data_IF_550630056847
#
_entry.id   IF_550630056847
#
_cell.length_a   1.000
_cell.length_b   1.000
_cell.length_c   1.000
_cell.angle_alpha   90.00
_cell.angle_beta   90.00
_cell.angle_gamma   90.00
#
_symmetry.space_group_name_H-M   'P 1'
#
loop_
_entity.id
_entity.type
_entity.pdbx_description
1 polymer ?
#
# COMPACT_ATOMS: atom_id res chain seq x y z
N UNK A 1 75.39 11.43 -30.08
CA UNK A 1 74.76 11.04 -29.26
C UNK A 1 73.79 9.61 -29.11
N UNK A 2 74.30 8.88 -28.74
CA UNK A 2 73.40 7.67 -28.77
C UNK A 2 72.45 8.15 -27.25
N UNK A 3 71.10 7.73 -27.96
CA UNK A 3 69.54 8.17 -26.83
C UNK A 3 69.45 6.74 -26.26
N UNK A 4 69.25 5.76 -25.23
CA UNK A 4 68.37 4.75 -24.66
C UNK A 4 66.81 5.36 -24.25
N UNK A 5 65.80 4.65 -25.00
CA UNK A 5 64.50 4.91 -24.05
C UNK A 5 64.72 3.81 -23.04
N UNK A 6 64.47 4.24 -22.22
CA UNK A 6 63.75 2.87 -21.17
C UNK A 6 61.97 3.35 -20.54
N UNK A 7 61.34 2.13 -20.28
CA UNK A 7 60.44 2.33 -19.81
C UNK A 7 59.87 1.83 -18.45
N UNK A 8 59.41 2.21 -17.25
CA UNK A 8 59.14 1.90 -16.23
C UNK A 8 57.45 1.35 -16.17
N UNK A 9 57.71 -0.19 -15.91
CA UNK A 9 56.37 -0.40 -15.67
C UNK A 9 55.68 -0.34 -14.08
N UNK A 10 54.44 -0.64 -13.94
CA UNK A 10 53.65 -0.57 -12.49
C UNK A 10 53.99 -1.70 -11.84
N UNK A 11 54.21 -1.02 -10.88
CA UNK A 11 54.52 -2.79 -9.50
C UNK A 11 53.11 -3.48 -9.38
N UNK A 12 53.21 -4.52 -7.99
CA UNK A 12 51.89 -5.45 -8.16
C UNK A 12 51.02 -4.54 -7.91
N UNK A 13 49.46 -5.12 -7.95
CA UNK A 13 48.28 -4.49 -7.56
C UNK A 13 48.58 -4.50 -5.95
N UNK A 14 47.62 -3.03 -5.44
CA UNK A 14 47.89 -2.33 -4.22
C UNK A 14 46.30 -2.04 -3.96
N UNK A 15 46.18 -1.13 -4.79
CA UNK A 15 45.11 -0.36 -4.24
C UNK A 15 44.03 -0.80 -5.60
N UNK A 16 42.92 -1.04 -5.24
CA UNK A 16 41.48 -0.75 -6.46
C UNK A 16 39.98 0.51 -5.73
N UNK A 17 40.32 1.70 -6.47
CA UNK A 17 39.30 2.36 -5.55
C UNK A 17 37.78 2.54 -7.20
N UNK A 18 37.66 2.52 -6.51
CA UNK A 18 35.48 2.32 -7.17
C UNK A 18 34.72 3.71 -7.35
N UNK A 19 34.48 3.83 -8.50
CA UNK A 19 33.12 4.94 -8.38
C UNK A 19 32.18 4.20 -9.15
N UNK A 20 30.97 5.29 -9.42
CA UNK A 20 29.67 5.13 -9.92
C UNK A 20 29.53 5.89 -10.63
N UNK A 21 30.05 6.24 -11.74
CA UNK A 21 29.56 7.61 -12.60
C UNK A 21 28.45 7.29 -13.38
N UNK A 22 27.49 6.61 -13.35
CA UNK A 22 25.94 6.59 -13.69
C UNK A 22 25.63 5.74 -12.39
N UNK A 23 24.67 6.55 -11.77
CA UNK A 23 24.05 5.52 -10.58
C UNK A 23 22.49 6.43 -10.33
N UNK A 24 21.68 5.37 -9.94
CA UNK A 24 20.11 6.25 -9.67
C UNK A 24 19.10 5.40 -11.14
N UNK A 25 19.89 4.25 -11.81
CA UNK A 25 19.19 4.04 -13.34
C UNK A 25 17.93 3.34 -12.61
N UNK A 26 16.66 3.07 -13.18
CA UNK A 26 15.34 3.19 -13.24
C UNK A 26 15.38 1.44 -12.91
N UNK A 27 15.21 0.57 -12.19
CA UNK A 27 15.04 -0.80 -12.12
C UNK A 27 13.88 -1.84 -12.97
N UNK A 28 14.13 -1.77 -14.20
CA UNK A 28 13.44 -2.54 -15.38
C UNK A 28 14.49 -3.42 -15.76
N UNK A 29 15.51 -3.68 -15.76
CA UNK A 29 16.08 -4.74 -16.18
C UNK A 29 16.92 -4.10 -17.68
N UNK A 30 16.86 -3.06 -18.04
CA UNK A 30 17.41 -2.65 -19.27
C UNK A 30 18.28 -1.32 -18.88
N UNK A 31 17.81 -0.67 -18.41
CA UNK A 31 18.36 0.71 -18.03
C UNK A 31 19.89 0.15 -16.39
N UNK A 32 20.93 0.93 -16.84
CA UNK A 32 22.36 0.87 -16.52
C UNK A 32 22.99 1.55 -15.44
N UNK A 33 23.29 1.14 -13.81
CA UNK A 33 24.23 1.88 -13.51
C UNK A 33 25.63 1.31 -14.01
N UNK A 34 26.68 2.34 -14.05
CA UNK A 34 28.02 1.69 -14.25
C UNK A 34 28.86 2.05 -13.01
N UNK A 35 29.80 0.98 -12.96
CA UNK A 35 31.15 1.27 -12.23
C UNK A 35 32.17 1.30 -12.74
N UNK A 36 33.07 2.13 -12.22
CA UNK A 36 34.40 2.21 -12.75
C UNK A 36 35.40 1.58 -11.43
N UNK A 37 36.51 0.66 -12.23
CA UNK A 37 37.64 0.63 -10.86
C UNK A 37 38.92 1.04 -11.58
N UNK A 38 39.52 1.71 -10.57
CA UNK A 38 41.18 2.26 -10.81
C UNK A 38 41.93 1.42 -10.30
N UNK A 39 42.76 0.81 -11.05
CA UNK A 39 43.69 -0.43 -10.20
C UNK A 39 45.19 0.24 -9.63
N UNK A 40 45.86 0.39 -8.65
CA UNK A 40 47.20 0.82 -8.59
C UNK A 40 47.71 0.42 -8.34
N UNK A 41 49.76 0.63 -8.24
CA UNK A 41 50.23 0.09 -7.42
C UNK A 41 50.49 0.79 -5.86
N UNK A 42 51.24 0.00 -5.29
CA UNK A 42 51.45 0.97 -3.58
C UNK A 42 52.41 2.50 -3.73
N UNK A 43 52.58 2.76 -5.45
CA UNK A 43 52.86 4.34 -5.40
C UNK A 43 52.14 4.90 -6.10
N UNK A 44 50.62 4.43 -6.45
CA UNK A 44 49.96 4.89 -7.07
C UNK A 44 49.85 5.22 -8.87
N UNK A 45 50.81 3.77 -9.44
CA UNK A 45 50.96 4.15 -10.38
C UNK A 45 49.87 2.70 -11.27
N UNK A 46 49.33 3.61 -12.48
CA UNK A 46 47.91 3.20 -12.90
C UNK A 46 48.90 0.95 -13.29
N UNK A 47 48.08 0.24 -12.81
CA UNK A 47 48.45 -1.06 -12.87
C UNK A 47 47.96 -1.54 -14.50
N UNK A 48 48.58 -1.32 -15.57
CA UNK A 48 47.69 -2.00 -17.36
C UNK A 48 48.15 -3.87 -17.15
N UNK A 49 46.96 -4.26 -17.58
CA UNK A 49 46.75 -5.85 -17.85
C UNK A 49 46.17 -6.45 -17.00
N UNK A 50 45.44 -5.91 -15.46
CA UNK A 50 45.19 -6.67 -14.04
C UNK A 50 44.02 -7.32 -14.67
N UNK A 51 43.71 -8.30 -14.34
CA UNK A 51 42.22 -8.69 -15.32
C UNK A 51 41.26 -8.76 -13.78
N UNK A 52 40.15 -7.98 -14.20
CA UNK A 52 38.92 -7.13 -12.95
C UNK A 52 38.23 -8.19 -13.02
N UNK A 53 37.32 -8.80 -11.77
CA UNK A 53 36.36 -9.12 -11.60
C UNK A 53 35.38 -7.97 -10.75
N UNK A 54 34.04 -8.16 -11.39
CA UNK A 54 33.12 -7.85 -10.91
C UNK A 54 32.15 -8.63 -10.36
N UNK A 55 31.53 -8.12 -9.52
CA UNK A 55 30.55 -9.20 -8.81
C UNK A 55 29.35 -8.08 -7.99
N UNK A 56 28.69 -9.14 -7.49
CA UNK A 56 27.31 -8.12 -6.92
C UNK A 56 26.56 -9.81 -5.81
N UNK A 57 26.48 -8.94 -4.63
CA UNK A 57 25.93 -9.80 -3.97
C UNK A 57 24.22 -9.79 -3.67
N UNK A 58 23.80 -9.11 -4.41
CA UNK A 58 22.27 -8.97 -5.05
C UNK A 58 22.13 -9.51 -5.91
N UNK A 59 21.37 -10.74 -5.93
CA UNK A 59 20.90 -12.12 -6.67
C UNK A 59 20.33 -11.23 -7.88
N UNK A 60 19.43 -10.09 -7.62
CA UNK A 60 18.13 -9.61 -8.98
C UNK A 60 19.62 -8.99 -9.70
N UNK A 61 20.49 -7.91 -9.31
CA UNK A 61 21.35 -7.29 -10.00
C UNK A 61 22.48 -8.39 -10.71
N UNK A 62 22.22 -7.75 -12.28
CA UNK A 62 23.08 -8.63 -13.29
C UNK A 62 24.16 -7.67 -13.85
N UNK A 63 25.26 -8.57 -13.81
CA UNK A 63 26.57 -7.88 -14.01
C UNK A 63 26.92 -8.22 -15.23
N UNK A 64 27.69 -6.82 -16.52
CA UNK A 64 27.87 -7.02 -17.49
C UNK A 64 29.22 -6.28 -17.50
N UNK A 65 30.28 -7.35 -17.32
CA UNK A 65 32.33 -6.51 -17.82
C UNK A 65 32.11 -5.74 -19.04
N UNK A 66 32.07 -4.55 -18.97
CA UNK A 66 32.51 -3.48 -20.54
C UNK A 66 34.16 -4.28 -20.64
N UNK A 67 34.83 -3.82 -19.75
CA UNK A 67 36.43 -3.58 -19.55
C UNK A 67 36.74 -4.40 -18.44
N UNK A 68 37.01 -5.81 -18.90
CA UNK A 68 37.39 -6.93 -17.36
C UNK A 68 39.04 -6.90 -17.22
N UNK A 69 39.86 -6.41 -18.14
CA UNK A 69 41.58 -6.01 -18.35
C UNK A 69 41.79 -4.32 -18.41
N UNK A 70 42.76 -3.97 -17.25
CA UNK A 70 42.84 -2.68 -17.03
C UNK A 70 43.73 -2.26 -18.29
N UNK A 71 43.41 -1.09 -19.00
CA UNK A 71 44.34 -0.56 -20.11
C UNK A 71 45.48 0.27 -19.59
N UNK A 72 46.29 1.21 -20.25
CA UNK A 72 47.47 2.01 -19.54
C UNK A 72 46.88 3.02 -18.36
N UNK A 73 45.72 3.20 -18.66
CA UNK A 73 45.03 4.06 -17.42
C UNK A 73 45.07 3.54 -15.95
N UNK A 74 45.04 1.86 -16.27
CA UNK A 74 44.34 0.84 -14.92
C UNK A 74 43.25 0.93 -14.33
N UNK A 75 42.24 1.41 -15.58
CA UNK A 75 40.67 1.40 -15.76
C UNK A 75 40.70 -0.05 -16.07
N UNK A 76 38.98 -0.49 -15.42
CA UNK A 76 38.21 -1.45 -15.35
C UNK A 76 37.05 -1.15 -15.18
N UNK A 77 35.85 -1.40 -16.24
CA UNK A 77 34.30 -0.98 -16.30
C UNK A 77 33.08 -1.94 -16.42
N UNK A 78 31.96 -1.80 -15.33
CA UNK A 78 31.26 -2.89 -15.48
C UNK A 78 29.81 -1.89 -15.46
N UNK A 79 28.71 -2.38 -16.24
CA UNK A 79 27.47 -1.96 -15.85
C UNK A 79 26.34 -3.24 -15.35
N UNK A 80 25.61 -2.55 -14.43
CA UNK A 80 24.65 -3.18 -13.77
C UNK A 80 23.00 -2.99 -14.57
N UNK A 81 22.65 -3.87 -14.32
CA UNK A 81 21.01 -3.65 -14.25
C UNK A 81 20.19 -4.25 -13.28
N UNK A 82 19.11 -3.68 -12.96
CA UNK A 82 18.43 -4.52 -12.25
C UNK A 82 16.81 -4.49 -12.34
N UNK A 83 15.89 -5.64 -11.60
CA UNK A 83 14.51 -5.40 -11.89
C UNK A 83 14.13 -4.80 -10.50
N UNK A 84 15.03 -4.94 -9.37
CA UNK A 84 14.43 -4.44 -7.85
C UNK A 84 15.04 -3.09 -7.91
N UNK A 85 14.01 -2.00 -6.99
CA UNK A 85 14.78 -0.85 -6.76
C UNK A 85 15.51 -0.77 -4.95
N UNK A 86 16.16 -0.41 -5.06
CA UNK A 86 16.83 -0.36 -3.79
C UNK A 86 18.94 -0.60 -4.27
N UNK A 87 19.06 -0.39 -2.69
CA UNK A 87 20.86 -0.94 -3.46
C UNK A 87 21.38 -2.12 -3.94
N UNK A 88 22.19 -1.75 -4.59
CA UNK A 88 23.04 -3.20 -5.18
C UNK A 88 24.50 -2.74 -4.72
N UNK A 89 24.64 -3.28 -3.80
CA UNK A 89 26.51 -3.64 -3.42
C UNK A 89 27.43 -4.41 -4.84
N UNK A 90 28.05 -3.51 -5.28
CA UNK A 90 29.28 -4.05 -6.53
C UNK A 90 30.78 -4.53 -5.91
N UNK A 91 31.13 -5.10 -5.93
CA UNK A 91 32.76 -5.28 -5.24
C UNK A 91 33.98 -5.83 -6.46
N UNK A 92 34.54 -5.49 -6.95
CA UNK A 92 35.81 -5.45 -7.86
C UNK A 92 36.58 -6.16 -7.19
N UNK A 93 37.17 -7.01 -7.47
CA UNK A 93 38.37 -8.06 -7.14
C UNK A 93 39.39 -8.42 -8.33
N UNK A 94 41.05 -8.33 -7.70
CA UNK A 94 42.31 -8.79 -8.59
C UNK A 94 42.71 -9.52 -7.45
N UNK A 95 43.16 -10.57 -7.83
CA UNK A 95 43.79 -12.16 -7.44
C UNK A 95 43.12 -11.42 -5.90
N UNK A 96 44.04 -11.37 -4.78
CA UNK A 96 43.72 -11.05 -3.15
C UNK A 96 43.08 -9.45 -2.97
N UNK A 97 43.32 -8.61 -4.00
CA UNK A 97 42.66 -7.10 -3.59
C UNK A 97 41.49 -7.10 -3.64
N UNK A 98 40.78 -6.37 -3.23
CA UNK A 98 39.31 -5.78 -3.41
C UNK A 98 38.91 -4.94 -2.83
N UNK A 99 37.67 -3.77 -3.49
CA UNK A 99 36.94 -2.97 -2.71
C UNK A 99 35.55 -3.29 -3.61
N UNK A 100 34.41 -2.54 -2.84
CA UNK A 100 33.23 -2.05 -2.70
C UNK A 100 32.67 -1.07 -2.53
N UNK A 101 31.42 -0.72 -3.32
CA UNK A 101 30.85 0.28 -3.94
C UNK A 101 29.48 0.34 -3.68
N UNK A 102 28.36 1.08 -3.30
CA UNK A 102 26.76 0.91 -3.19
C UNK A 102 26.77 1.70 -4.94
N UNK A 103 25.76 1.03 -5.57
CA UNK A 103 24.73 1.61 -6.39
C UNK A 103 23.44 1.97 -6.04
N UNK A 104 22.49 2.67 -6.19
CA UNK A 104 21.21 2.41 -6.04
C UNK A 104 20.52 2.63 -7.54
N UNK A 105 19.25 1.57 -7.48
CA UNK A 105 18.34 2.04 -8.49
C UNK A 105 16.92 2.24 -7.98
N UNK A 106 16.16 2.72 -9.19
CA UNK A 106 15.07 3.56 -8.19
C UNK A 106 14.05 3.39 -9.07
N UNK A 107 12.91 2.91 -8.19
CA UNK A 107 11.23 2.70 -9.18
C UNK A 107 10.59 3.37 -10.06
N UNK A 108 10.06 3.16 -11.18
CA UNK A 108 9.76 3.15 -12.30
C UNK A 108 8.78 4.54 -12.03
N UNK A 109 8.23 4.38 -13.39
CA UNK A 109 6.96 5.29 -13.53
C UNK A 109 5.58 4.69 -12.88
N UNK A 110 4.32 5.40 -12.31
CA UNK A 110 3.55 4.74 -11.12
C UNK A 110 3.17 3.86 -12.55
N UNK A 111 2.55 2.67 -12.42
CA UNK A 111 1.68 1.62 -12.94
C UNK A 111 0.42 0.74 -12.58
N UNK A 112 0.42 0.90 -10.97
CA UNK A 112 -0.73 0.54 -10.38
C UNK A 112 -0.99 0.75 -8.88
N UNK A 113 -2.12 0.84 -8.67
CA UNK A 113 -2.58 1.55 -7.23
C UNK A 113 -3.20 0.27 -7.03
N UNK A 114 -3.05 -0.52 -6.03
CA UNK A 114 -3.46 -1.53 -4.64
C UNK A 114 -4.07 -1.02 -3.90
N UNK A 115 -5.45 -0.86 -3.21
CA UNK A 115 -6.41 -0.86 -2.27
C UNK A 115 -6.77 -1.67 -1.16
N UNK A 116 -6.42 -1.74 0.02
CA UNK A 116 -6.81 -2.39 0.66
C UNK A 116 -7.46 -1.34 2.24
N UNK A 117 -8.06 -2.01 3.07
CA UNK A 117 -9.05 -1.47 4.07
C UNK A 117 -8.86 -2.03 5.49
N UNK A 118 -7.65 -1.38 5.97
CA UNK A 118 -6.91 -1.81 7.16
C UNK A 118 -8.08 -1.94 8.46
N UNK A 119 -8.92 -0.86 8.57
CA UNK A 119 -9.81 -0.12 9.57
C UNK A 119 -11.15 -0.32 8.86
N UNK A 120 -12.03 -0.75 9.00
CA UNK A 120 -13.35 -1.02 8.50
C UNK A 120 -14.38 -0.85 9.88
N UNK A 121 -15.52 -0.92 8.96
CA UNK A 121 -17.00 -1.09 10.31
C UNK A 121 -16.60 -0.09 11.27
N UNK A 122 -16.07 0.78 11.42
CA UNK A 122 -16.20 2.35 12.22
C UNK A 122 -17.98 2.47 12.66
N UNK A 123 -17.77 2.77 13.36
CA UNK A 123 -19.35 3.16 13.69
C UNK A 123 -19.82 4.93 13.19
N UNK A 124 -20.81 4.84 12.36
CA UNK A 124 -21.32 5.74 11.74
C UNK A 124 -22.20 6.88 12.84
N UNK A 125 -21.03 7.62 13.52
CA UNK A 125 -21.57 9.21 14.53
C UNK A 125 -20.42 10.42 14.08
N UNK A 126 -19.94 9.81 12.29
CA UNK A 126 -19.31 11.24 12.08
C UNK A 126 -17.47 11.55 12.68
N UNK A 127 -17.65 10.45 14.08
CA UNK A 127 -16.12 10.90 15.12
C UNK A 127 -15.30 9.32 14.68
N UNK A 128 -15.76 7.83 14.71
CA UNK A 128 -14.84 7.09 13.82
C UNK A 128 -14.49 6.79 13.08
N UNK A 129 -13.49 6.45 12.51
CA UNK A 129 -13.04 6.34 11.45
C UNK A 129 -12.36 4.72 10.74
N UNK A 130 -13.08 4.90 9.33
CA UNK A 130 -12.41 3.70 8.66
C UNK A 130 -10.92 3.86 8.25
N UNK A 131 -9.75 3.43 7.91
CA UNK A 131 -8.53 3.74 7.01
C UNK A 131 -8.58 2.77 5.92
N UNK A 132 -8.03 3.59 4.34
CA UNK A 132 -7.82 3.29 3.23
C UNK A 132 -6.12 3.17 2.94
N UNK A 133 -5.69 2.27 2.64
CA UNK A 133 -4.28 2.54 2.37
C UNK A 133 -4.12 2.35 0.82
N UNK A 134 -3.80 3.09 0.06
CA UNK A 134 -2.90 2.59 -1.17
C UNK A 134 -1.75 2.75 -1.31
N UNK A 135 -1.23 1.13 -2.04
CA UNK A 135 -0.02 0.65 -2.41
C UNK A 135 0.25 1.10 -3.97
N UNK A 136 1.42 2.46 -3.98
CA UNK A 136 1.69 2.26 -5.84
C UNK A 136 2.90 1.47 -6.30
N UNK A 137 2.65 1.20 -7.08
CA UNK A 137 3.94 0.41 -7.68
C UNK A 137 4.20 0.26 -8.89
N UNK A 138 5.68 0.34 -9.36
CA UNK A 138 6.08 0.79 -10.54
C UNK A 138 5.49 -0.46 -11.59
N UNK A 139 5.87 -1.34 -12.82
CA UNK A 139 5.26 -2.51 -13.75
C UNK A 139 6.28 -3.33 -13.02
N UNK A 140 7.25 -3.58 -12.62
CA UNK A 140 8.05 -4.54 -11.94
C UNK A 140 7.60 -4.77 -10.50
N UNK A 141 6.67 -3.97 -9.99
CA UNK A 141 6.26 -4.06 -8.53
C UNK A 141 6.94 -3.17 -7.40
N UNK A 142 8.19 -2.23 -7.86
CA UNK A 142 8.98 -1.63 -7.18
C UNK A 142 7.75 -0.47 -6.34
N UNK A 143 7.96 -0.52 -5.06
CA UNK A 143 7.28 0.70 -4.09
C UNK A 143 7.47 2.36 -4.55
N UNK A 144 6.80 3.02 -5.04
CA UNK A 144 7.09 4.37 -5.32
C UNK A 144 6.65 5.51 -4.16
N UNK A 145 7.95 5.74 -3.83
CA UNK A 145 7.86 6.83 -2.72
C UNK A 145 7.64 8.04 -2.95
N UNK A 146 7.49 9.19 -2.22
CA UNK A 146 6.38 10.11 -2.55
C UNK A 146 5.78 10.61 -3.71
N UNK A 147 4.83 9.07 -4.16
CA UNK A 147 4.19 10.34 -4.84
C UNK A 147 2.29 10.58 -4.46
N UNK A 148 2.08 11.97 -5.18
CA UNK A 148 0.78 12.27 -4.37
C UNK A 148 -0.60 11.63 -4.76
N UNK A 149 -1.23 10.83 -4.19
CA UNK A 149 -2.45 10.14 -4.28
C UNK A 149 -3.45 11.13 -3.64
N UNK A 150 -4.38 11.16 -4.48
CA UNK A 150 -5.59 11.80 -4.55
C UNK A 150 -6.51 10.71 -4.14
N UNK A 151 -7.20 11.01 -2.72
CA UNK A 151 -8.02 10.28 -2.20
C UNK A 151 -9.40 10.73 -2.84
N UNK A 152 -11.05 10.21 -2.97
CA UNK A 152 -12.28 10.88 -2.87
C UNK A 152 -12.99 9.70 -2.51
N UNK A 153 -14.34 9.93 -1.83
CA UNK A 153 -15.26 9.16 -1.32
C UNK A 153 -16.84 9.48 -2.59
N UNK A 154 -17.15 8.41 -2.61
CA UNK A 154 -18.78 8.95 -3.06
C UNK A 154 -19.82 8.12 -2.01
N UNK A 155 -21.16 8.75 -1.73
CA UNK A 155 -21.97 8.48 -0.78
C UNK A 155 -21.64 8.89 0.51
N UNK A 156 -21.62 9.79 0.53
CA UNK A 156 -21.48 11.40 1.54
C UNK A 156 -20.20 11.65 2.30
N UNK A 157 -19.34 9.66 2.36
CA UNK A 157 -18.21 9.89 3.51
C UNK A 157 -17.29 10.89 3.51
N UNK A 158 -16.63 11.39 4.61
CA UNK A 158 -15.60 12.16 4.72
C UNK A 158 -14.56 12.35 4.95
N UNK A 159 -13.69 12.56 3.77
CA UNK A 159 -12.21 11.75 3.49
C UNK A 159 -11.44 12.83 4.73
N UNK A 160 -10.95 12.85 5.67
CA UNK A 160 -9.80 13.93 6.23
C UNK A 160 -8.66 14.53 6.06
N UNK A 161 -7.94 13.55 4.90
CA UNK A 161 -7.06 14.01 3.52
C UNK A 161 -7.08 13.20 2.72
N UNK A 162 -7.48 14.52 1.87
CA UNK A 162 -7.81 14.27 0.22
C UNK A 162 -6.53 13.78 -0.25
N UNK A 163 -5.34 14.20 0.07
CA UNK A 163 -4.43 14.29 -0.95
C UNK A 163 -3.24 14.22 0.38
N UNK A 164 -2.28 12.47 -0.04
CA UNK A 164 -1.06 11.94 0.95
C UNK A 164 0.03 11.40 -0.27
N UNK A 165 1.15 11.80 0.42
CA UNK A 165 2.61 11.07 -0.26
C UNK A 165 2.64 9.97 0.17
N UNK A 166 2.99 9.14 -0.75
CA UNK A 166 3.47 7.67 -0.80
C UNK A 166 4.46 7.48 0.46
N UNK A 167 4.64 7.05 0.97
CA UNK A 167 6.07 6.53 2.54
C UNK A 167 7.21 5.69 1.07
N UNK A 168 8.46 5.11 2.47
CA UNK A 168 9.41 4.59 1.45
C UNK A 168 8.84 3.33 0.89
N UNK A 169 7.89 2.69 1.82
CA UNK A 169 7.32 1.41 1.42
C UNK A 169 5.94 1.48 0.24
N UNK A 170 5.97 2.97 -0.52
CA UNK A 170 5.08 3.33 -1.48
C UNK A 170 3.70 3.22 -1.12
N UNK A 171 3.56 3.47 0.39
CA UNK A 171 1.99 3.26 0.47
C UNK A 171 1.56 4.72 1.19
N UNK A 172 0.30 5.11 1.11
CA UNK A 172 0.08 6.35 1.54
C UNK A 172 -1.44 5.85 1.98
N UNK A 173 -1.87 6.55 2.85
CA UNK A 173 -3.15 6.62 4.21
C UNK A 173 -3.68 7.49 4.00
N UNK A 174 -5.13 7.26 3.87
CA UNK A 174 -6.48 8.05 4.78
C UNK A 174 -7.82 7.55 5.26
N UNK A 175 -7.90 8.45 6.16
CA UNK A 175 -9.16 8.14 7.23
C UNK A 175 -10.18 8.97 6.64
N UNK A 176 -10.86 8.16 6.96
CA UNK A 176 -12.72 8.65 6.00
C UNK A 176 -14.07 8.27 7.66
N UNK A 177 -15.06 9.55 7.64
CA UNK A 177 -15.94 9.08 8.75
C UNK A 177 -17.00 9.34 7.76
N UNK A 178 -18.02 8.66 8.84
CA UNK A 178 -19.63 8.87 8.02
C UNK A 178 -20.38 9.19 8.62
N UNK A 179 -21.33 9.61 9.06
CA UNK A 179 -22.86 10.04 9.89
C UNK A 179 -24.38 8.62 9.69
N UNK A 180 -23.71 8.21 8.70
CA UNK A 180 -24.69 7.07 8.01
C UNK A 180 -24.16 5.78 7.44
N UNK A 181 -24.75 4.38 8.59
CA UNK A 181 -24.52 3.23 8.10
C UNK A 181 -24.56 2.94 6.60
N UNK A 182 -23.65 2.16 5.32
CA UNK A 182 -23.63 1.51 4.93
C UNK A 182 -22.26 1.70 3.88
N UNK A 183 -22.62 1.55 3.03
CA UNK A 183 -20.80 0.99 2.10
C UNK A 183 -21.01 2.40 1.37
N UNK A 184 -19.66 3.18 1.65
CA UNK A 184 -18.73 4.14 0.81
C UNK A 184 -17.80 3.94 0.13
N UNK A 185 -17.58 4.15 -1.35
CA UNK A 185 -16.70 3.30 -2.20
C UNK A 185 -15.44 4.86 -2.48
N UNK A 186 -14.58 4.18 -2.06
CA UNK A 186 -13.10 5.26 -2.21
C UNK A 186 -12.45 4.92 -3.54
N UNK A 187 -12.04 6.35 -4.03
CA UNK A 187 -11.21 6.22 -5.15
C UNK A 187 -9.55 7.06 -4.88
N UNK A 188 -8.85 6.00 -4.98
CA UNK A 188 -7.42 6.74 -4.94
C UNK A 188 -7.37 6.77 -6.63
N UNK A 189 -6.26 7.81 -6.81
CA UNK A 189 -5.85 8.53 -8.36
C UNK A 189 -4.97 9.27 -7.87
N UNK A 190 -3.60 8.55 -8.79
CA UNK A 190 -2.29 9.07 -9.36
C UNK A 190 -2.73 9.68 -10.67
N UNK A 191 -2.57 11.15 -11.69
CA UNK A 191 -2.83 11.17 -12.93
C UNK A 191 -3.52 10.24 -13.03
N UNK A 192 -3.43 9.47 -14.30
CA UNK A 192 -5.12 8.48 -14.82
C UNK A 192 -5.05 7.27 -14.49
N UNK A 193 -4.39 6.90 -13.75
CA UNK A 193 -4.37 5.68 -13.12
C UNK A 193 -4.95 5.69 -11.68
N UNK A 194 -6.39 5.12 -11.29
CA UNK A 194 -6.74 5.30 -10.22
C UNK A 194 -7.51 3.87 -9.90
N UNK A 195 -7.93 3.68 -9.15
CA UNK A 195 -8.54 2.44 -8.16
C UNK A 195 -9.51 2.34 -7.19
N UNK A 196 -9.96 1.44 -6.67
CA UNK A 196 -11.62 2.06 -5.59
C UNK A 196 -11.47 0.64 -4.76
N UNK A 197 -12.36 0.87 -4.05
CA UNK A 197 -12.79 0.06 -2.71
C UNK A 197 -13.44 0.53 -1.96
N UNK A 198 -14.55 -0.55 -1.66
CA UNK A 198 -15.90 -0.06 -0.68
C UNK A 198 -15.32 -0.33 0.42
N UNK A 199 -15.90 0.50 1.66
CA UNK A 199 -15.79 0.52 2.91
C UNK A 199 -17.08 0.30 4.03
N UNK A 200 -17.16 -0.22 4.94
CA UNK A 200 -18.98 0.12 5.42
C UNK A 200 -18.61 0.87 6.87
N UNK A 201 -19.77 1.16 6.99
CA UNK A 201 -19.75 1.85 8.39
C UNK A 201 -21.68 1.04 9.05
N UNK A 202 -21.35 1.05 10.23
CA UNK A 202 -22.34 0.39 10.55
C UNK A 202 -23.02 1.32 11.92
N UNK A 203 -23.92 0.74 12.50
CA UNK A 203 -24.78 1.76 13.39
C UNK A 203 -23.93 1.40 15.24
N UNK A 204 -24.16 2.67 15.59
CA UNK A 204 -23.47 2.65 17.13
C UNK A 204 -24.92 1.59 18.04
N UNK A 205 -24.33 1.68 19.32
CA UNK A 205 -25.48 0.85 20.38
C UNK A 205 -26.88 1.12 20.19
N UNK A 206 -27.63 0.59 20.27
CA UNK A 206 -29.67 0.99 20.70
C UNK A 206 -29.43 2.02 21.64
N UNK A 207 -30.30 3.25 20.96
CA UNK A 207 -30.30 4.15 22.28
C UNK A 207 -32.37 4.52 22.33
N UNK A 208 -32.36 4.30 20.85
CA UNK A 208 -34.05 4.35 20.79
C UNK A 208 -34.81 3.31 20.31
N UNK A 209 -36.04 3.22 20.38
CA UNK A 209 -36.89 2.06 20.43
C UNK A 209 -38.41 2.61 20.10
N UNK A 210 -38.71 2.91 18.99
CA UNK A 210 -40.04 3.68 18.25
C UNK A 210 -41.08 2.37 17.79
N UNK A 211 -42.21 2.47 18.65
CA UNK A 211 -43.28 1.57 18.35
C UNK A 211 -44.56 1.97 17.94
N UNK A 212 -44.63 1.33 16.45
CA UNK A 212 -45.92 1.74 15.33
C UNK A 212 -46.95 0.86 14.88
N UNK A 213 -48.51 1.25 14.91
CA UNK A 213 -49.25 -0.11 14.35
C UNK A 213 -49.15 0.29 12.86
N UNK A 214 -48.64 -0.06 12.29
CA UNK A 214 -48.92 -0.11 10.85
C UNK A 214 -50.11 -0.97 10.35
N UNK A 215 -51.08 -1.67 11.13
CA UNK A 215 -52.27 -2.12 11.31
C UNK A 215 -52.89 -1.97 12.25
N UNK A 216 -53.95 -1.94 12.47
CA UNK A 216 -54.85 -1.34 13.84
C UNK A 216 -56.35 -1.54 13.80
N UNK A 217 -57.41 -1.45 14.85
CA UNK A 217 -58.11 -1.64 14.65
C UNK A 217 -58.96 -3.20 14.70
N UNK A 218 -58.21 -4.27 14.74
CA UNK A 218 -58.62 -5.45 14.60
C UNK A 218 -60.10 -5.93 15.30
N UNK A 219 -61.04 -7.25 14.71
CA UNK A 219 -61.97 -7.42 15.43
C UNK A 219 -61.72 -8.18 16.73
N UNK A 220 -61.70 -7.60 17.68
CA UNK A 220 -61.63 -8.89 18.85
C UNK A 220 -62.23 -10.11 19.09
N UNK A 221 -62.28 -11.38 18.14
CA UNK A 221 -62.91 -11.87 17.80
C UNK A 221 -61.72 -13.43 17.60
N UNK A 222 -60.65 -13.25 18.48
CA UNK A 222 -59.39 -14.00 18.73
C UNK A 222 -58.27 -14.25 17.32
N UNK A 223 -59.16 -13.79 16.15
CA UNK A 223 -58.69 -14.39 14.77
C UNK A 223 -58.13 -13.26 13.98
N UNK A 224 -58.73 -12.03 14.34
CA UNK A 224 -57.99 -11.06 13.43
C UNK A 224 -57.18 -10.47 14.47
N UNK A 225 -55.88 -9.62 13.57
CA UNK A 225 -54.74 -9.52 14.23
C UNK A 225 -54.07 -8.19 13.82
N UNK A 226 -53.85 -7.16 14.95
CA UNK A 226 -53.51 -5.97 14.90
C UNK A 226 -51.98 -6.23 14.65
N UNK A 227 -51.61 -5.43 13.65
CA UNK A 227 -49.60 -5.42 13.39
C UNK A 227 -48.88 -4.11 14.18
N UNK A 228 -47.62 -4.63 14.99
CA UNK A 228 -47.10 -3.94 15.48
C UNK A 228 -45.56 -4.01 15.16
N UNK A 229 -44.60 -2.63 15.21
CA UNK A 229 -43.66 -2.53 14.27
C UNK A 229 -42.50 -1.92 15.51
N UNK A 230 -41.97 -2.30 16.02
CA UNK A 230 -40.46 -1.52 16.43
C UNK A 230 -39.54 -1.25 15.54
N UNK A 231 -39.37 0.01 15.68
CA UNK A 231 -37.98 0.65 14.85
C UNK A 231 -36.83 0.73 16.00
N UNK A 232 -35.82 0.30 15.73
CA UNK A 232 -34.49 0.41 16.31
C UNK A 232 -33.74 1.01 15.83
N UNK A 233 -33.33 2.42 16.77
CA UNK A 233 -32.06 3.21 15.97
C UNK A 233 -30.69 3.33 17.20
N UNK A 234 -29.68 3.75 16.54
CA UNK A 234 -28.62 4.43 17.61
C UNK A 234 -29.14 5.93 18.23
N UNK A 235 -27.97 6.57 18.38
CA UNK A 235 -28.13 8.04 19.17
C UNK A 235 -27.82 8.80 18.01
N UNK A 236 -27.85 8.65 16.31
CA UNK A 236 -27.33 9.29 15.41
C UNK A 236 -28.65 8.98 14.09
N UNK A 237 -29.32 8.27 14.56
CA UNK A 237 -30.75 7.75 14.34
C UNK A 237 -30.87 6.58 12.97
N UNK A 238 -29.27 5.98 12.87
CA UNK A 238 -28.98 4.95 12.12
C UNK A 238 -29.58 3.63 12.58
N UNK A 239 -30.45 2.74 11.26
CA UNK A 239 -30.77 1.37 12.05
C UNK A 239 -30.17 0.79 12.74
N UNK A 240 -30.27 0.35 13.91
CA UNK A 240 -29.58 -1.00 14.22
C UNK A 240 -30.08 -2.74 13.98
N UNK A 241 -29.22 -2.96 13.43
CA UNK A 241 -29.26 -4.67 12.75
C UNK A 241 -28.87 -5.41 13.85
N UNK A 242 -29.27 -6.55 13.41
CA UNK A 242 -29.25 -7.51 14.59
C UNK A 242 -29.94 -7.13 16.29
N UNK A 243 -30.85 -5.95 16.72
CA UNK A 243 -31.20 -6.14 17.65
C UNK A 243 -32.29 -7.45 18.10
N UNK A 244 -32.45 -7.81 19.01
CA UNK A 244 -33.24 -8.34 19.50
C UNK A 244 -33.93 -7.73 20.56
N UNK A 245 -35.64 -7.65 20.07
CA UNK A 245 -36.62 -6.66 20.34
C UNK A 245 -37.89 -8.01 20.94
N UNK A 246 -38.35 -7.88 22.29
CA UNK A 246 -39.45 -8.53 23.01
C UNK A 246 -40.32 -7.72 23.12
N UNK A 247 -41.71 -8.35 22.63
CA UNK A 247 -42.60 -7.81 22.61
C UNK A 247 -43.35 -8.08 23.57
N UNK A 248 -44.48 -7.13 24.52
CA UNK A 248 -44.90 -7.66 25.50
C UNK A 248 -46.76 -6.66 26.04
N UNK A 249 -47.89 -6.72 26.18
CA UNK A 249 -49.11 -6.56 26.25
C UNK A 249 -49.24 -6.30 27.33
N UNK A 250 -49.80 -4.99 28.67
CA UNK A 250 -50.11 -5.07 29.71
C UNK A 250 -51.82 -5.76 29.41
N UNK A 251 -52.79 -6.11 28.82
CA UNK A 251 -53.48 -6.45 28.11
C UNK A 251 -53.41 -8.14 28.62
N UNK A 252 -53.94 -8.57 29.35
CA UNK A 252 -53.95 -9.80 30.05
C UNK A 252 -54.56 -10.95 29.20
N UNK A 253 -55.53 -10.89 28.41
CA UNK A 253 -56.36 -11.07 27.07
C UNK A 253 -55.50 -11.18 25.72
N UNK A 254 -55.05 -10.47 25.54
CA UNK A 254 -54.14 -10.31 24.14
C UNK A 254 -52.89 -11.34 24.21
N UNK A 255 -52.94 -11.94 22.96
CA UNK A 255 -51.97 -12.83 22.10
C UNK A 255 -50.89 -11.99 21.18
N UNK A 256 -49.56 -12.54 22.06
CA UNK A 256 -48.46 -11.71 20.87
C UNK A 256 -47.84 -12.87 20.58
N UNK A 257 -47.18 -13.33 18.93
CA UNK A 257 -46.82 -13.74 18.38
C UNK A 257 -45.79 -12.82 17.32
N UNK A 258 -44.86 -13.21 17.91
CA UNK A 258 -43.44 -12.14 17.60
C UNK A 258 -43.68 -13.09 16.15
N UNK A 259 -43.35 -12.33 14.68
CA UNK A 259 -43.18 -12.47 13.58
C UNK A 259 -41.57 -12.25 13.66
N UNK A 260 -41.20 -11.32 13.60
CA UNK A 260 -39.43 -11.00 13.22
C UNK A 260 -38.96 -10.32 14.86
N UNK A 261 -38.45 -11.03 15.35
CA UNK A 261 -37.93 -11.01 16.90
C UNK A 261 -36.62 -10.17 17.02
N UNK A 262 -35.61 -9.99 15.57
CA UNK A 262 -34.61 -9.71 15.49
C UNK A 262 -34.72 -8.67 14.82
N UNK A 263 -34.21 -7.77 14.26
CA UNK A 263 -34.23 -6.12 13.75
C UNK A 263 -33.13 -6.54 12.63
N UNK A 264 -33.86 -6.68 10.86
CA UNK A 264 -33.38 -6.34 9.92
C UNK A 264 -32.09 -5.28 9.87
N UNK A 265 -31.92 -5.12 7.88
CA UNK A 265 -30.87 -3.82 7.91
C UNK A 265 -31.43 -2.88 8.32
N UNK A 266 -33.32 -2.27 8.08
CA UNK A 266 -33.59 -1.44 8.25
C UNK A 266 -33.97 -1.19 9.78
N UNK A 267 -33.57 -1.71 10.66
CA UNK A 267 -33.83 -1.44 12.20
C UNK A 267 -35.05 -2.02 12.79
N UNK A 268 -35.81 -2.83 12.03
CA UNK A 268 -37.67 -2.85 11.81
C UNK A 268 -37.29 -4.70 12.59
N UNK A 269 -38.31 -5.00 13.64
CA UNK A 269 -38.64 -5.95 14.58
C UNK A 269 -40.66 -5.98 13.83
N UNK A 270 -41.25 -7.16 14.07
CA UNK A 270 -42.66 -7.28 13.89
C UNK A 270 -43.00 -8.03 15.02
N UNK A 271 -44.73 -7.95 15.51
CA UNK A 271 -45.16 -8.98 16.24
C UNK A 271 -46.41 -8.56 15.38
N UNK A 272 -47.66 -9.56 15.79
CA UNK A 272 -49.30 -9.71 16.01
C UNK A 272 -49.77 -9.77 16.94
N UNK A 273 -50.88 -8.87 17.01
CA UNK A 273 -51.73 -9.22 18.80
C UNK A 273 -52.68 -9.69 18.07
N UNK A 274 -53.56 -10.73 18.47
CA UNK A 274 -55.10 -10.94 18.62
C UNK A 274 -55.76 -10.63 20.07
N UNK A 275 -56.91 -10.81 20.14
CA UNK A 275 -57.77 -10.36 21.23
C UNK A 275 -59.00 -11.18 21.13
#
# INVERSE_FOLDING_TARGET
NANIDTTFVAGAVATITLTAPVNGAVANGVNTNSVQAVVSDSDGNPVTGAAVVFSSANATAQITTVIGTTGADGIATATLTNTVAGTSNVVATVDTVNANIDTAFVAGAVATITLSVPVNDATADGADTNQVDALVQDANGNAITGAAVVFSSANGATILSSTMNTGVNGVASTLLTHTVVGTSNVVATIDTISANIDTAFVAGAVATITLTTPVNGAVADGTDSNHVQAVVSDSDGNPVTGATVVFSSSNATAQITTVIGTTGADGIATATLTN
#
